data_IF_382992108407
#
_entry.id   IF_382992108407
#
_cell.length_a   1.000
_cell.length_b   1.000
_cell.length_c   1.000
_cell.angle_alpha   90.00
_cell.angle_beta   90.00
_cell.angle_gamma   90.00
#
_symmetry.space_group_name_H-M   'P 1'
#
loop_
_entity.id
_entity.type
_entity.pdbx_description
1 polymer ?
#
# COMPACT_ATOMS: atom_id res chain seq x y z
N UNK A 1 -5.37 32.15 6.43
CA UNK A 1 -5.57 30.73 6.16
C UNK A 1 -6.25 30.38 5.52
N UNK A 2 -7.11 30.62 5.93
CA UNK A 2 -8.66 29.88 4.91
C UNK A 2 -8.88 30.52 3.65
N UNK A 3 -8.39 31.47 3.06
CA UNK A 3 -8.10 32.10 1.60
C UNK A 3 -7.49 31.41 0.82
N UNK A 4 -6.45 31.01 1.26
CA UNK A 4 -5.35 30.87 0.52
C UNK A 4 -6.16 29.29 0.23
N UNK A 5 -6.70 28.17 1.19
CA UNK A 5 -7.12 26.78 0.95
C UNK A 5 -8.07 27.02 -0.25
N UNK A 6 -8.97 28.07 0.19
CA UNK A 6 -9.91 28.52 -0.80
C UNK A 6 -9.56 28.44 -2.29
N UNK A 7 -8.68 29.25 -2.40
CA UNK A 7 -7.93 29.31 -3.39
C UNK A 7 -7.62 28.42 -4.46
N UNK A 8 -6.70 27.56 -3.78
CA UNK A 8 -6.37 26.10 -3.80
C UNK A 8 -7.18 25.00 -4.36
N UNK A 9 -8.58 25.53 -3.48
CA UNK A 9 -9.29 24.22 -3.94
C UNK A 9 -10.10 24.87 -5.45
N UNK A 10 -10.39 26.16 -5.38
CA UNK A 10 -10.96 26.86 -6.71
C UNK A 10 -10.01 26.47 -7.81
N UNK A 11 -8.67 26.79 -7.95
CA UNK A 11 -7.64 26.49 -8.97
C UNK A 11 -7.77 24.85 -9.53
N UNK A 12 -8.00 23.97 -8.25
CA UNK A 12 -8.01 22.58 -8.75
C UNK A 12 -9.16 22.31 -9.06
N UNK A 13 -10.30 22.82 -8.75
CA UNK A 13 -11.89 22.45 -9.29
C UNK A 13 -11.93 21.27 -10.01
N UNK A 14 -11.52 21.94 -11.34
CA UNK A 14 -11.79 20.50 -12.65
C UNK A 14 -11.02 19.00 -12.44
N UNK A 15 -9.31 19.45 -12.01
CA UNK A 15 -9.23 17.82 -11.39
C UNK A 15 -9.84 17.24 -10.31
N UNK A 16 -10.22 18.10 -9.57
CA UNK A 16 -10.91 17.25 -7.94
C UNK A 16 -12.20 17.04 -8.67
N UNK A 17 -12.95 17.31 -9.51
CA UNK A 17 -14.38 17.01 -10.08
C UNK A 17 -14.33 15.66 -10.90
N UNK A 18 -13.14 15.22 -11.41
CA UNK A 18 -12.46 14.38 -12.60
C UNK A 18 -13.52 12.99 -12.47
N UNK A 19 -13.20 12.14 -10.99
CA UNK A 19 -13.99 11.46 -9.99
C UNK A 19 -15.50 11.18 -10.82
N UNK A 20 -16.29 11.90 -10.85
CA UNK A 20 -17.52 12.24 -11.27
C UNK A 20 -18.23 11.76 -13.00
N UNK A 21 -16.92 12.10 -13.61
CA UNK A 21 -17.07 11.36 -15.08
C UNK A 21 -16.98 9.71 -14.78
N UNK A 22 -16.15 8.91 -13.86
CA UNK A 22 -15.55 7.55 -13.83
C UNK A 22 -16.60 7.13 -12.48
N UNK A 23 -17.46 6.62 -12.62
CA UNK A 23 -18.52 6.30 -11.75
C UNK A 23 -18.34 4.83 -10.51
N UNK A 24 -17.11 4.26 -11.30
CA UNK A 24 -16.70 2.64 -10.61
C UNK A 24 -15.86 3.01 -10.13
N UNK A 25 -15.03 4.51 -9.62
CA UNK A 25 -14.11 5.23 -8.94
C UNK A 25 -15.04 5.57 -7.47
N UNK A 26 -14.32 5.07 -5.87
CA UNK A 26 -15.17 5.72 -4.98
C UNK A 26 -14.83 6.77 -4.73
N UNK A 27 -15.81 7.49 -4.58
CA UNK A 27 -15.45 9.30 -4.16
C UNK A 27 -15.23 9.66 -2.81
N UNK A 28 -14.43 8.44 -2.17
CA UNK A 28 -14.08 8.93 -1.33
C UNK A 28 -12.44 7.92 -0.70
N UNK A 29 -11.64 7.85 -0.56
CA UNK A 29 -9.69 7.85 -0.19
C UNK A 29 -9.82 7.04 0.21
N UNK A 30 -10.47 6.07 1.45
CA UNK A 30 -10.45 5.37 2.38
C UNK A 30 -9.41 4.26 2.04
N UNK A 31 -9.62 3.18 1.21
CA UNK A 31 -8.98 2.67 0.58
C UNK A 31 -7.29 3.22 0.37
N UNK A 32 -6.88 4.23 -0.29
CA UNK A 32 -5.71 4.92 -0.20
C UNK A 32 -4.81 4.87 1.15
N UNK A 33 -5.96 5.76 1.97
CA UNK A 33 -5.22 6.04 3.82
C UNK A 33 -4.94 4.66 3.94
N UNK A 34 -5.96 3.65 4.06
CA UNK A 34 -5.71 2.37 4.62
C UNK A 34 -4.32 1.92 4.66
N UNK A 35 -4.06 2.31 3.09
CA UNK A 35 -2.32 1.66 2.52
C UNK A 35 -1.35 2.15 3.06
N UNK A 36 -1.66 3.44 2.96
CA UNK A 36 -0.47 4.73 3.25
C UNK A 36 -0.51 4.24 5.32
N UNK A 37 -1.31 3.56 5.88
CA UNK A 37 -1.69 4.12 7.86
C UNK A 37 -0.49 3.28 7.99
N UNK A 38 -0.31 2.12 7.99
CA UNK A 38 0.53 1.25 8.22
C UNK A 38 2.15 1.82 8.25
N UNK A 39 2.22 2.67 7.08
CA UNK A 39 3.94 3.58 6.86
C UNK A 39 4.01 4.66 8.13
N UNK A 40 3.04 5.23 8.10
CA UNK A 40 2.39 6.37 8.62
C UNK A 40 2.82 6.07 10.43
N UNK A 41 1.89 5.03 10.22
CA UNK A 41 2.57 4.88 12.10
C UNK A 41 3.93 4.66 12.41
N UNK A 42 4.08 3.33 11.34
CA UNK A 42 5.88 3.23 11.34
C UNK A 42 6.40 3.86 11.83
N UNK A 43 6.48 4.94 10.70
CA UNK A 43 7.23 6.64 10.97
C UNK A 43 7.28 7.18 12.05
N UNK A 44 5.59 7.37 12.66
CA UNK A 44 5.65 7.82 14.24
C UNK A 44 6.37 6.99 14.87
N UNK A 45 6.63 5.67 15.11
CA UNK A 45 6.87 5.17 16.21
C UNK A 45 8.70 4.89 15.59
N UNK A 46 9.05 4.96 14.80
CA UNK A 46 10.68 4.29 14.75
C UNK A 46 11.40 5.27 14.89
N UNK A 47 11.82 6.96 14.40
CA UNK A 47 12.02 7.78 14.68
C UNK A 47 12.78 8.37 13.62
N UNK A 48 13.21 7.46 13.00
CA UNK A 48 14.22 7.18 11.64
C UNK A 48 14.62 6.21 10.97
N UNK A 49 15.67 6.44 9.93
CA UNK A 49 16.89 5.14 9.45
C UNK A 49 18.14 5.55 9.52
N UNK A 50 18.80 4.37 10.04
CA UNK A 50 20.50 4.69 10.53
C UNK A 50 21.54 4.05 9.00
N UNK A 51 20.63 3.45 8.61
CA UNK A 51 21.06 2.79 7.28
C UNK A 51 20.33 3.23 5.81
N UNK A 52 20.64 3.20 4.64
CA UNK A 52 20.17 3.38 3.21
C UNK A 52 19.66 2.00 3.22
N UNK A 53 19.63 0.73 3.17
CA UNK A 53 18.67 -0.09 3.26
C UNK A 53 17.55 -0.51 4.52
N UNK A 54 17.81 0.16 5.34
CA UNK A 54 16.45 0.65 6.38
C UNK A 54 16.02 1.77 5.75
N UNK A 55 16.28 2.68 4.73
CA UNK A 55 15.31 3.69 4.49
C UNK A 55 14.84 2.85 2.79
N UNK A 56 15.06 2.45 2.05
CA UNK A 56 14.77 1.25 1.06
C UNK A 56 13.74 0.32 1.81
N UNK A 57 13.65 -0.29 2.67
CA UNK A 57 13.04 -1.30 3.21
C UNK A 57 11.94 -0.57 4.23
N UNK A 58 12.01 0.81 4.38
CA UNK A 58 10.55 1.66 5.02
C UNK A 58 9.81 2.42 3.99
N UNK A 59 10.28 2.72 2.66
CA UNK A 59 9.36 2.55 1.73
C UNK A 59 8.46 1.70 1.42
N UNK A 60 9.00 0.23 1.89
CA UNK A 60 8.32 -1.00 1.63
C UNK A 60 6.53 -1.21 2.20
N UNK A 61 5.84 -1.34 1.33
CA UNK A 61 4.24 -2.02 2.00
C UNK A 61 5.02 -3.04 2.95
N UNK A 62 4.23 -3.67 3.79
CA UNK A 62 4.14 -4.98 4.58
C UNK A 62 3.95 -6.00 3.98
N UNK A 63 4.70 -7.13 3.63
CA UNK A 63 4.54 -8.32 3.05
C UNK A 63 3.40 -9.09 3.39
N UNK A 64 3.02 -9.04 4.71
CA UNK A 64 1.50 -9.55 5.37
C UNK A 64 0.61 -8.74 4.61
N UNK A 65 0.34 -7.20 4.39
CA UNK A 65 -0.69 -6.79 3.71
C UNK A 65 -1.04 -6.93 2.59
N UNK A 66 0.47 -7.26 1.64
CA UNK A 66 0.59 -7.13 -0.22
C UNK A 66 -0.45 -8.81 0.08
N UNK A 67 -0.32 -9.48 0.96
CA UNK A 67 -0.45 -11.12 1.19
C UNK A 67 -2.39 -11.25 1.12
N UNK A 68 -3.02 -10.24 2.03
CA UNK A 68 -3.80 -9.85 2.41
C UNK A 68 -5.04 -9.72 1.32
N UNK A 69 -4.30 -8.49 0.47
CA UNK A 69 -4.81 -7.64 -0.95
C UNK A 69 -4.96 -8.85 -1.88
N UNK A 70 -3.50 -9.82 -1.68
CA UNK A 70 -3.47 -11.09 -2.59
C UNK A 70 -4.60 -12.16 -2.11
N UNK A 71 -5.28 -11.84 -1.20
CA UNK A 71 -6.07 -13.23 -0.40
C UNK A 71 -4.89 -14.36 -0.11
N UNK A 72 -3.64 -14.23 -0.20
CA UNK A 72 -3.14 -15.42 0.22
C UNK A 72 -2.39 -15.23 1.90
N UNK A 73 -2.44 -16.49 2.53
CA UNK A 73 -2.12 -16.46 3.71
C UNK A 73 -0.67 -16.13 3.88
N UNK A 74 -0.39 -15.12 4.51
CA UNK A 74 1.17 -14.39 4.84
C UNK A 74 1.63 -15.58 5.64
N UNK A 75 1.43 -16.66 6.36
CA UNK A 75 1.98 -17.65 6.90
C UNK A 75 2.26 -18.78 5.67
N UNK A 76 1.52 -19.00 4.97
CA UNK A 76 1.80 -20.25 4.14
C UNK A 76 2.72 -19.33 2.69
N UNK A 77 2.63 -18.21 2.75
CA UNK A 77 4.03 -17.50 1.91
C UNK A 77 5.06 -17.49 2.68
N UNK A 78 5.48 -17.18 3.70
CA UNK A 78 6.32 -16.92 4.60
C UNK A 78 6.95 -18.61 4.75
N UNK A 79 6.48 -19.36 5.06
CA UNK A 79 6.33 -21.14 5.04
C UNK A 79 7.47 -21.83 3.80
N UNK A 80 6.34 -21.30 2.61
CA UNK A 80 7.04 -21.44 1.31
C UNK A 80 8.38 -20.99 0.92
N UNK A 81 9.22 -19.67 1.35
CA UNK A 81 9.96 -18.83 0.59
C UNK A 81 11.27 -19.19 1.96
N UNK A 82 11.11 -19.71 3.28
CA UNK A 82 11.68 -19.95 4.02
C UNK A 82 12.19 -21.66 4.20
N UNK A 83 11.53 -22.42 3.30
CA UNK A 83 11.56 -23.56 3.29
C UNK A 83 11.32 -24.22 4.46
N UNK A 84 10.49 -24.49 5.39
CA UNK A 84 9.76 -24.44 6.47
C UNK A 84 9.04 -25.63 6.02
N UNK A 85 8.34 -25.55 5.29
CA UNK A 85 7.24 -26.50 4.88
C UNK A 85 7.39 -27.01 3.33
N UNK A 86 7.39 -28.64 3.66
CA UNK A 86 7.68 -29.30 2.21
C UNK A 86 6.88 -29.39 1.05
N UNK A 87 5.64 -28.82 1.11
CA UNK A 87 4.96 -29.05 0.33
C UNK A 87 4.38 -27.52 0.24
N UNK A 88 5.56 -26.97 -0.15
CA UNK A 88 5.42 -25.19 -0.70
C UNK A 88 5.23 -24.78 -1.56
N UNK A 89 5.51 -25.56 -2.36
CA UNK A 89 5.98 -25.34 -4.22
C UNK A 89 5.13 -24.72 -4.94
N UNK A 90 3.89 -24.50 -4.23
CA UNK A 90 2.86 -23.43 -5.32
C UNK A 90 2.65 -22.19 -5.01
N UNK A 91 3.19 -21.36 -4.06
CA UNK A 91 3.62 -20.18 -4.09
C UNK A 91 4.42 -19.12 -4.75
N UNK A 92 4.05 -18.90 -5.64
CA UNK A 92 4.66 -17.65 -6.39
C UNK A 92 4.88 -16.63 -5.49
N UNK A 93 6.58 -16.10 -6.11
CA UNK A 93 6.47 -14.58 -5.10
C UNK A 93 5.29 -13.99 -5.92
N UNK A 94 4.88 -12.44 -4.63
CA UNK A 94 4.33 -11.96 -4.70
C UNK A 94 3.97 -11.09 -5.82
N UNK A 95 5.01 -10.36 -6.41
CA UNK A 95 4.99 -9.39 -7.55
C UNK A 95 3.88 -10.27 -9.17
N UNK A 96 4.54 -11.97 -8.99
CA UNK A 96 4.06 -12.14 -9.98
C UNK A 96 2.74 -13.13 -9.86
N UNK A 97 2.33 -12.76 -8.77
CA UNK A 97 0.86 -13.42 -8.54
C UNK A 97 0.08 -12.15 -9.13
N UNK A 98 0.08 -10.99 -8.78
CA UNK A 98 -0.37 -9.83 -9.61
C UNK A 98 -0.68 -9.67 -11.20
N UNK A 99 0.05 -10.26 -11.50
CA UNK A 99 0.58 -10.76 -13.03
C UNK A 99 -0.79 -11.71 -13.91
N UNK A 100 -1.37 -12.17 -12.61
CA UNK A 100 -2.20 -13.23 -13.39
C UNK A 100 -3.72 -12.79 -13.02
N UNK A 101 -4.17 -11.63 -12.75
CA UNK A 101 -5.26 -11.24 -12.55
C UNK A 101 -5.67 -10.09 -13.65
#
# INVERSE_FOLDING_TARGET
>A
MLDLLLTRLHANKAELLTVLDRPEIPLHTNGSENDIRCQVIRRKICGGTRSEAGALSRGLPRPQQTCQKLRVSFWDYLGAHLVIIDDASQIQWLPNIVSCT
#
